data_IF_027045173845
#
_entry.id   IF_027045173845
#
_cell.length_a   1.000
_cell.length_b   1.000
_cell.length_c   1.000
_cell.angle_alpha   90.00
_cell.angle_beta   90.00
_cell.angle_gamma   90.00
#
_symmetry.space_group_name_H-M   'P 1'
#
loop_
_entity.id
_entity.type
_entity.pdbx_description
1 polymer ?
#
# COMPACT_ATOMS: atom_id res chain seq x y z
N UNK A 1 -28.14 13.87 -13.85
CA UNK A 1 -29.86 13.15 -12.98
C UNK A 1 -29.37 12.65 -11.45
N UNK A 2 -30.76 12.37 -10.73
CA UNK A 2 -30.38 12.10 -9.04
C UNK A 2 -29.81 10.55 -9.06
N UNK A 3 -31.23 9.98 -10.14
CA UNK A 3 -30.56 8.37 -10.64
C UNK A 3 -29.00 8.31 -10.20
N UNK A 4 -28.60 9.01 -11.20
CA UNK A 4 -27.07 8.65 -11.60
C UNK A 4 -26.24 8.40 -10.44
N UNK A 5 -25.96 9.66 -9.82
CA UNK A 5 -25.39 9.43 -8.40
C UNK A 5 -25.39 8.38 -7.51
N UNK A 6 -26.86 7.96 -7.37
CA UNK A 6 -27.17 6.93 -6.45
C UNK A 6 -26.77 5.67 -6.82
N UNK A 7 -26.73 5.23 -8.25
CA UNK A 7 -26.06 3.89 -8.82
C UNK A 7 -24.50 3.84 -8.62
N UNK A 8 -24.06 4.99 -9.26
CA UNK A 8 -22.35 5.55 -8.36
C UNK A 8 -21.51 5.39 -7.24
N UNK A 9 -22.74 5.68 -6.41
CA UNK A 9 -22.48 5.44 -5.25
C UNK A 9 -22.11 4.27 -5.03
N UNK A 10 -23.61 3.36 -5.21
CA UNK A 10 -23.86 1.72 -4.24
C UNK A 10 -22.45 1.14 -5.33
N UNK A 11 -22.23 1.43 -6.39
CA UNK A 11 -21.30 0.60 -7.12
C UNK A 11 -19.98 0.84 -6.19
N UNK A 12 -19.35 1.97 -5.68
CA UNK A 12 -18.31 2.52 -5.22
C UNK A 12 -18.55 2.09 -3.55
N UNK A 13 -19.31 1.59 -2.91
CA UNK A 13 -19.83 1.02 -1.78
C UNK A 13 -20.00 -0.14 -1.73
N UNK A 14 -20.31 -1.07 -2.82
CA UNK A 14 -19.80 -2.26 -3.10
C UNK A 14 -18.07 -2.62 -3.08
N UNK A 15 -17.71 -2.48 -4.15
CA UNK A 15 -16.18 -2.33 -4.13
C UNK A 15 -15.73 -1.78 -3.05
N UNK A 16 -16.10 -1.55 -2.01
CA UNK A 16 -15.60 -0.73 -0.84
C UNK A 16 -15.63 -2.17 0.19
N UNK A 17 -16.97 -2.60 0.00
CA UNK A 17 -17.30 -3.83 1.20
C UNK A 17 -16.33 -4.94 0.36
N UNK A 18 -15.75 -5.40 -0.54
CA UNK A 18 -14.92 -6.52 -1.21
C UNK A 18 -13.84 -6.21 -0.87
N UNK A 19 -13.17 -4.34 -0.81
CA UNK A 19 -11.73 -4.46 -0.27
C UNK A 19 -11.40 -5.23 1.32
N UNK A 20 -10.39 -5.50 1.76
CA UNK A 20 -10.13 -5.79 2.87
C UNK A 20 -9.48 -4.91 3.77
N UNK A 21 -8.88 -3.95 3.32
CA UNK A 21 -8.13 -2.71 3.62
C UNK A 21 -9.12 -2.13 4.54
N UNK A 22 -8.85 -1.61 5.49
CA UNK A 22 -9.31 -0.43 6.70
C UNK A 22 -9.29 0.86 6.23
N UNK A 23 -10.24 1.59 6.17
CA UNK A 23 -10.17 2.83 5.67
C UNK A 23 -9.06 4.16 6.45
N UNK A 24 -8.76 3.37 7.36
CA UNK A 24 -7.35 4.39 8.40
C UNK A 24 -6.36 3.88 7.61
N UNK A 25 -5.87 2.71 7.06
CA UNK A 25 -4.30 2.18 6.82
C UNK A 25 -4.48 3.12 5.46
N UNK A 26 -5.68 3.00 4.14
CA UNK A 26 -5.63 4.07 3.72
C UNK A 26 -5.49 5.32 3.63
N UNK A 27 -6.35 6.21 4.53
CA UNK A 27 -6.47 7.24 4.71
C UNK A 27 -4.42 7.65 4.92
N UNK A 28 -3.58 6.68 5.81
CA UNK A 28 -2.55 6.76 6.15
C UNK A 28 -1.68 6.42 5.10
N UNK A 29 -2.42 6.05 4.57
CA UNK A 29 -0.80 5.57 3.11
C UNK A 29 -0.82 6.75 2.16
N UNK A 30 -2.38 7.34 1.72
CA UNK A 30 -2.48 8.40 0.94
C UNK A 30 -1.78 9.74 2.10
N UNK A 31 -1.61 10.21 2.87
CA UNK A 31 -0.83 11.11 3.76
C UNK A 31 0.65 10.74 3.48
N UNK A 32 1.25 9.73 3.63
CA UNK A 32 2.45 9.34 3.34
C UNK A 32 2.50 9.90 2.02
N UNK A 33 1.79 9.25 1.17
CA UNK A 33 2.39 9.25 0.05
C UNK A 33 2.41 11.19 -0.50
N UNK A 34 1.42 11.80 -0.02
CA UNK A 34 1.16 13.09 -0.42
C UNK A 34 2.25 13.79 0.30
N UNK A 35 3.29 13.48 1.01
CA UNK A 35 4.38 13.85 1.99
C UNK A 35 5.69 13.49 1.33
N UNK A 36 5.57 12.13 0.75
CA UNK A 36 6.73 12.18 0.17
C UNK A 36 6.65 13.04 -1.27
N UNK A 37 5.65 13.27 -2.42
CA UNK A 37 5.70 13.61 -3.24
C UNK A 37 5.60 15.20 -3.30
N UNK A 38 5.62 15.78 -1.88
CA UNK A 38 6.00 17.13 -1.70
C UNK A 38 7.43 16.98 -1.61
N UNK A 39 7.86 16.13 -0.61
CA UNK A 39 9.37 16.32 -0.81
C UNK A 39 9.87 16.01 -1.65
N UNK A 40 9.68 15.04 -2.56
CA UNK A 40 10.44 14.97 -3.71
C UNK A 40 10.30 16.00 -4.66
N UNK A 41 8.84 17.15 -4.80
CA UNK A 41 8.98 18.39 -5.95
C UNK A 41 9.95 19.45 -5.20
N UNK A 42 10.37 19.68 -3.83
CA UNK A 42 10.55 20.25 -3.00
C UNK A 42 12.43 20.34 -3.16
N UNK A 43 12.64 19.15 -3.10
CA UNK A 43 13.85 18.60 -3.00
C UNK A 43 15.02 17.94 -3.72
N UNK A 44 13.69 17.39 -5.07
CA UNK A 44 14.39 16.33 -6.19
C UNK A 44 14.52 14.76 -5.39
N UNK A 45 14.41 14.21 -4.43
CA UNK A 45 15.18 13.48 -3.64
C UNK A 45 13.76 12.66 -2.40
N UNK A 46 13.15 11.45 -2.90
CA UNK A 46 12.61 10.89 -1.58
C UNK A 46 13.22 11.20 0.06
N UNK A 47 12.38 11.30 0.67
CA UNK A 47 12.65 11.23 1.98
C UNK A 47 13.18 10.08 2.71
N UNK A 48 14.14 10.29 3.61
CA UNK A 48 14.49 9.15 4.17
C UNK A 48 13.36 9.35 5.55
N UNK A 49 13.02 7.74 5.78
CA UNK A 49 12.34 7.42 7.06
C UNK A 49 12.28 8.51 8.27
N UNK A 50 13.40 8.81 8.77
CA UNK A 50 13.81 9.83 9.97
C UNK A 50 12.67 11.21 9.62
N UNK A 51 13.20 11.21 8.10
CA UNK A 51 12.72 12.61 7.93
C UNK A 51 11.00 12.38 7.75
N UNK A 52 10.88 11.54 7.39
CA UNK A 52 9.52 11.06 7.10
C UNK A 52 8.39 10.79 8.49
N UNK A 53 9.40 10.35 9.61
CA UNK A 53 8.83 10.25 10.85
C UNK A 53 8.72 11.59 11.36
N UNK A 54 9.64 12.67 11.21
CA UNK A 54 9.63 14.11 11.80
C UNK A 54 8.32 14.47 10.73
N UNK A 55 8.24 14.69 9.33
CA UNK A 55 7.22 15.35 9.27
C UNK A 55 5.68 15.06 9.39
N UNK A 56 5.53 13.57 9.98
CA UNK A 56 4.34 12.79 9.88
C UNK A 56 4.02 13.12 11.60
N UNK A 57 4.66 13.37 12.19
CA UNK A 57 4.87 13.36 13.92
C UNK A 57 4.52 11.94 14.51
N UNK A 58 5.28 11.15 13.70
CA UNK A 58 4.82 9.76 14.31
C UNK A 58 6.66 9.11 14.73
N UNK A 59 6.05 8.39 15.79
CA UNK A 59 7.96 7.58 15.79
C UNK A 59 8.15 6.74 14.33
N UNK A 60 9.44 6.31 14.45
CA UNK A 60 10.14 5.59 13.19
C UNK A 60 9.91 4.08 13.24
N UNK A 61 9.22 3.82 14.54
CA UNK A 61 8.77 2.49 14.59
C UNK A 61 7.19 1.93 13.91
N UNK A 62 6.65 3.09 13.77
CA UNK A 62 5.20 3.04 13.41
C UNK A 62 5.35 3.15 11.75
N UNK A 63 6.40 3.87 10.87
CA UNK A 63 6.50 4.02 9.76
C UNK A 63 7.05 2.97 9.32
N UNK A 64 7.71 1.82 10.04
CA UNK A 64 8.53 0.85 9.53
C UNK A 64 7.41 -0.17 9.45
N UNK A 65 6.48 -0.30 10.98
CA UNK A 65 5.10 -0.47 10.24
C UNK A 65 4.63 -0.34 9.47
N UNK A 66 3.82 0.82 8.88
CA UNK A 66 3.15 1.54 7.79
C UNK A 66 3.63 1.37 6.31
N UNK A 67 5.27 0.52 6.07
CA UNK A 67 5.90 0.28 4.83
C UNK A 67 5.08 -0.96 4.95
N UNK A 68 5.16 -2.31 5.68
CA UNK A 68 4.46 -3.43 5.37
C UNK A 68 2.90 -3.27 5.15
N UNK A 69 2.16 -2.18 5.27
CA UNK A 69 0.79 -2.34 5.33
C UNK A 69 0.29 -2.50 3.65
N UNK A 70 1.15 -2.17 2.91
CA UNK A 70 0.71 -1.85 1.39
C UNK A 70 -0.01 -3.56 0.94
N UNK A 71 -0.75 -3.97 0.86
CA UNK A 71 -1.87 -4.82 0.37
C UNK A 71 -1.58 -5.27 -1.12
N UNK A 72 -0.64 -5.45 -1.55
CA UNK A 72 0.23 -6.20 -2.81
C UNK A 72 -0.06 -7.61 -2.48
N UNK A 73 -1.54 -7.49 -3.44
CA UNK A 73 -1.59 -8.81 -3.94
C UNK A 73 -0.63 -9.45 -5.01
N UNK A 74 -0.03 -10.53 -4.83
CA UNK A 74 0.80 -11.24 -5.45
C UNK A 74 0.04 -12.57 -5.85
N UNK A 75 0.37 -13.30 -6.66
CA UNK A 75 0.08 -14.41 -6.65
C UNK A 75 1.57 -16.04 -6.22
N UNK A 76 0.99 -16.22 -5.61
CA UNK A 76 2.02 -17.16 -5.35
C UNK A 76 2.54 -18.42 -5.95
N UNK A 77 2.07 -18.52 -7.28
CA UNK A 77 1.79 -19.67 -8.43
C UNK A 77 3.13 -18.40 -9.42
N UNK A 78 3.51 -17.29 -9.00
CA UNK A 78 4.24 -16.56 -9.84
C UNK A 78 5.71 -17.03 -9.84
N UNK A 79 6.41 -17.43 -10.66
CA UNK A 79 7.76 -17.99 -10.48
C UNK A 79 8.13 -17.06 -10.58
N UNK A 80 9.54 -17.48 -9.68
CA UNK A 80 10.43 -16.65 -8.65
C UNK A 80 12.12 -16.77 -9.21
N UNK A 81 11.82 -17.46 -10.11
CA UNK A 81 13.69 -18.03 -10.50
C UNK A 81 13.64 -17.72 -11.72
N UNK A 82 14.63 -17.45 -12.41
CA UNK A 82 15.02 -17.63 -13.87
C UNK A 82 15.81 -18.68 -14.33
N UNK A 83 15.94 -20.10 -14.37
CA UNK A 83 16.03 -21.72 -14.15
C UNK A 83 15.60 -22.28 -14.70
N UNK A 84 16.14 -23.82 -14.66
CA UNK A 84 15.62 -25.27 -15.21
C UNK A 84 14.63 -25.85 -14.11
N UNK A 85 14.50 -24.93 -13.02
CA UNK A 85 14.07 -25.10 -11.68
C UNK A 85 12.93 -23.96 -11.63
N UNK A 86 11.66 -24.43 -11.80
CA UNK A 86 10.36 -23.22 -12.00
C UNK A 86 10.18 -23.02 -10.36
N UNK A 87 10.51 -22.59 -9.60
CA UNK A 87 10.04 -22.50 -8.07
C UNK A 87 9.34 -21.43 -8.33
N UNK A 88 8.05 -21.55 -7.62
CA UNK A 88 6.92 -20.57 -7.22
C UNK A 88 7.15 -20.12 -5.79
N UNK A 89 6.79 -18.78 -5.66
CA UNK A 89 6.41 -18.71 -4.40
C UNK A 89 5.85 -19.12 -3.36
N UNK A 90 5.87 -20.20 -3.36
CA UNK A 90 5.04 -21.29 -2.89
C UNK A 90 6.28 -22.00 -2.21
N UNK A 91 7.25 -22.12 -2.75
CA UNK A 91 7.51 -23.02 -2.55
C UNK A 91 9.01 -22.74 -2.03
N UNK A 92 9.09 -21.32 -1.64
CA UNK A 92 10.31 -20.84 -1.20
C UNK A 92 10.04 -19.94 0.82
N UNK A 93 8.63 -19.68 0.58
CA UNK A 93 7.59 -19.20 1.96
C UNK A 93 8.50 -20.87 2.61
N UNK A 94 8.60 -20.53 4.27
CA UNK A 94 9.00 -21.30 5.17
C UNK A 94 7.16 -21.32 5.95
N UNK A 95 6.94 -22.61 6.42
CA UNK A 95 5.96 -22.59 6.98
C UNK A 95 6.06 -22.21 8.39
N UNK A 96 4.96 -21.41 9.11
CA UNK A 96 4.97 -20.97 10.18
C UNK A 96 4.00 -21.10 11.44
#
# INVERSE_FOLDING_TARGET
>A
TFAEYRIRGMMLDEIRSMDWVPRSVRSRRDQVRQIVEEHLQKNGVPPTAQELATLLGVPIEEIEGVGGCDPRLISLDEPVGQGEDECTLRDVLPDV
#
